data_IF_543428512723
#
_entry.id   IF_543428512723
#
_cell.length_a   1.000
_cell.length_b   1.000
_cell.length_c   1.000
_cell.angle_alpha   90.00
_cell.angle_beta   90.00
_cell.angle_gamma   90.00
#
_symmetry.space_group_name_H-M   'P 1'
#
loop_
_entity.id
_entity.type
_entity.pdbx_description
1 polymer ?
#
# COMPACT_ATOMS: atom_id res chain seq x y z
N UNK A 1 12.73 19.14 14.42
CA UNK A 1 11.97 19.15 13.43
C UNK A 1 12.37 18.06 12.16
N UNK A 2 13.29 17.95 11.66
CA UNK A 2 14.50 17.29 10.45
C UNK A 2 14.30 15.77 11.72
N UNK A 3 14.78 15.70 12.64
CA UNK A 3 14.56 14.28 12.97
C UNK A 3 13.45 13.35 12.84
N UNK A 4 12.01 14.65 13.47
CA UNK A 4 10.49 13.69 13.39
C UNK A 4 10.64 13.10 12.05
N UNK A 5 10.82 14.01 10.86
CA UNK A 5 10.59 13.38 9.31
C UNK A 5 11.45 12.19 9.39
N UNK A 6 12.71 11.89 9.51
CA UNK A 6 13.51 11.10 9.38
C UNK A 6 12.75 9.73 10.57
N UNK A 7 12.61 10.28 11.45
CA UNK A 7 11.75 8.28 12.16
C UNK A 7 10.76 8.38 11.59
N UNK A 8 9.62 9.29 11.15
CA UNK A 8 8.19 8.95 10.20
C UNK A 8 8.91 7.85 8.78
N UNK A 9 10.06 8.28 8.44
CA UNK A 9 10.42 7.84 7.32
C UNK A 9 10.53 6.49 7.46
N UNK A 10 12.26 6.01 8.51
CA UNK A 10 12.75 4.57 8.58
C UNK A 10 11.26 3.93 9.56
N UNK A 11 10.30 4.80 10.26
CA UNK A 11 9.67 4.03 11.07
C UNK A 11 8.45 3.70 10.45
N UNK A 12 8.14 4.29 9.25
CA UNK A 12 6.55 3.74 8.12
C UNK A 12 7.54 2.69 7.12
N UNK A 13 8.70 2.75 6.80
CA UNK A 13 9.53 1.70 5.91
C UNK A 13 9.37 0.30 6.12
N UNK A 14 10.52 0.74 7.84
CA UNK A 14 11.03 -0.61 8.47
C UNK A 14 9.91 -1.36 9.59
N UNK A 15 9.86 -0.36 10.82
CA UNK A 15 9.38 -1.05 12.08
C UNK A 15 7.67 -0.63 11.73
N UNK A 16 7.17 -0.02 11.01
CA UNK A 16 5.66 -0.26 11.31
C UNK A 16 5.24 -0.43 9.51
N UNK A 17 6.02 -1.32 8.77
CA UNK A 17 5.52 -1.40 7.65
C UNK A 17 4.00 -1.83 7.32
N UNK A 18 3.19 -1.13 6.60
CA UNK A 18 1.76 -1.43 6.53
C UNK A 18 1.19 -3.02 6.29
N UNK A 19 2.30 -3.55 5.01
CA UNK A 19 1.92 -4.89 4.91
C UNK A 19 2.00 -5.49 6.12
N UNK A 20 3.74 -5.91 6.68
CA UNK A 20 4.23 -7.20 7.32
C UNK A 20 3.79 -6.93 8.60
N UNK A 21 3.38 -5.56 9.37
CA UNK A 21 2.48 -5.21 10.78
C UNK A 21 1.59 -4.95 10.86
N UNK A 22 0.92 -4.56 9.69
CA UNK A 22 0.06 -4.21 9.80
C UNK A 22 -1.31 -4.68 9.21
N UNK A 23 -0.95 -5.61 8.28
CA UNK A 23 -1.66 -6.54 7.55
C UNK A 23 -2.51 -5.90 6.72
N UNK A 24 -1.94 -4.48 5.73
CA UNK A 24 -3.16 -3.88 5.16
C UNK A 24 -2.24 -3.60 3.62
N UNK A 25 -3.34 -4.12 3.03
CA UNK A 25 -2.66 -4.66 1.38
C UNK A 25 -2.17 -6.08 0.73
N UNK A 26 -2.53 -6.64 1.92
CA UNK A 26 -2.38 -8.55 1.41
C UNK A 26 -3.15 -8.54 -0.15
N UNK A 27 -4.38 -8.23 -0.43
CA UNK A 27 -4.84 -8.39 -1.60
C UNK A 27 -3.56 -8.18 -2.55
N UNK A 28 -3.54 -7.21 -3.25
CA UNK A 28 -2.01 -6.93 -3.93
C UNK A 28 -1.09 -7.59 -3.61
N UNK A 29 -0.71 -8.23 -2.20
CA UNK A 29 0.71 -8.53 -2.14
C UNK A 29 0.59 -9.90 -2.34
N UNK A 30 -0.19 -10.51 -2.16
CA UNK A 30 -0.56 -12.22 -2.71
C UNK A 30 -1.04 -11.93 -4.09
N UNK A 31 -1.86 -11.14 -4.91
CA UNK A 31 -2.27 -11.63 -6.24
C UNK A 31 -1.24 -11.09 -7.08
N UNK A 32 -0.53 -9.87 -6.80
CA UNK A 32 0.25 -9.61 -8.02
C UNK A 32 1.53 -9.67 -7.95
N UNK A 33 2.33 -10.68 -6.58
CA UNK A 33 3.78 -10.97 -6.81
C UNK A 33 3.76 -12.18 -6.48
N UNK A 34 3.81 -12.95 -8.16
CA UNK A 34 3.80 -13.77 -8.75
C UNK A 34 5.36 -13.72 -9.15
N UNK A 35 5.35 -12.53 -9.90
CA UNK A 35 6.66 -11.77 -10.56
C UNK A 35 7.09 -10.73 -10.65
N UNK A 36 8.54 -10.66 -10.19
CA UNK A 36 9.16 -9.18 -9.63
C UNK A 36 8.84 -8.20 -10.74
N UNK A 37 8.33 -8.04 -11.87
CA UNK A 37 8.67 -7.04 -13.12
C UNK A 37 6.94 -6.46 -12.80
N UNK A 38 5.80 -7.30 -12.30
CA UNK A 38 4.63 -6.85 -11.98
C UNK A 38 4.44 -5.96 -10.75
N UNK A 39 4.88 -6.32 -9.60
CA UNK A 39 5.01 -6.12 -8.51
C UNK A 39 5.78 -5.02 -8.50
N UNK A 40 6.86 -4.65 -9.37
CA UNK A 40 7.27 -3.32 -9.48
C UNK A 40 6.14 -2.27 -9.88
N UNK A 41 5.72 -2.80 -10.97
CA UNK A 41 4.37 -2.06 -11.77
C UNK A 41 3.54 -1.35 -10.55
N UNK A 42 3.06 -2.24 -10.20
CA UNK A 42 2.16 -2.26 -8.84
C UNK A 42 2.49 -1.20 -7.86
N UNK A 43 4.03 -1.73 -7.15
CA UNK A 43 4.53 -0.54 -6.15
C UNK A 43 4.26 0.84 -6.62
N UNK A 44 4.69 1.01 -8.07
CA UNK A 44 4.50 2.37 -8.48
C UNK A 44 3.66 2.87 -8.85
N UNK A 45 2.18 2.47 -8.85
CA UNK A 45 1.08 2.33 -9.28
C UNK A 45 0.20 3.06 -7.93
N UNK A 46 0.54 1.98 -6.80
CA UNK A 46 0.06 2.45 -5.53
C UNK A 46 0.55 3.56 -4.73
N UNK A 47 1.58 3.67 -5.15
CA UNK A 47 2.60 4.78 -4.29
C UNK A 47 1.73 5.90 -5.30
N UNK A 48 1.33 6.43 -6.68
CA UNK A 48 1.37 7.62 -6.73
C UNK A 48 -0.39 7.22 -6.93
N UNK A 49 -1.03 6.45 -6.46
CA UNK A 49 -2.65 6.73 -5.82
C UNK A 49 -2.63 6.86 -4.54
N UNK A 50 -1.53 6.47 -3.92
CA UNK A 50 -1.81 6.62 -2.29
C UNK A 50 -1.22 7.81 -2.23
N UNK A 51 -0.21 8.55 -2.83
CA UNK A 51 0.14 9.79 -2.29
C UNK A 51 -0.76 10.95 -2.99
N UNK A 52 -1.69 10.99 -3.84
CA UNK A 52 -2.89 11.67 -4.33
C UNK A 52 -4.12 11.77 -3.20
N UNK A 53 -4.41 10.08 -3.01
CA UNK A 53 -5.43 9.84 -2.40
C UNK A 53 -5.29 10.28 -0.78
N UNK A 54 -3.93 10.55 -0.64
CA UNK A 54 -3.96 10.88 1.21
C UNK A 54 -4.43 12.56 1.35
N UNK A 55 -3.75 13.39 0.17
CA UNK A 55 -3.65 14.69 -0.11
C UNK A 55 -5.06 14.71 -0.23
N UNK A 56 -5.67 14.44 -0.76
CA UNK A 56 -7.20 14.48 -1.48
C UNK A 56 -8.39 14.48 -0.18
N UNK A 57 -7.95 12.98 0.68
CA UNK A 57 -8.70 12.97 1.40
C UNK A 57 -8.47 13.45 2.94
N UNK A 58 -7.42 14.03 2.81
CA UNK A 58 -6.90 15.17 3.86
C UNK A 58 -7.73 16.44 3.98
N UNK A 59 -7.80 16.85 2.43
CA UNK A 59 -8.54 18.48 2.42
C UNK A 59 -9.66 18.01 3.10
N UNK A 60 -10.22 17.36 2.04
CA UNK A 60 -11.57 16.59 2.60
C UNK A 60 -11.97 16.74 3.77
N UNK A 61 -11.07 15.68 4.86
CA UNK A 61 -11.44 15.93 6.06
C UNK A 61 -11.87 17.30 6.52
N UNK A 62 -10.63 18.16 6.14
CA UNK A 62 -10.52 19.35 7.11
C UNK A 62 -11.61 20.54 7.01
N UNK A 63 -11.57 20.55 4.93
CA UNK A 63 -12.32 21.19 5.03
C UNK A 63 -13.85 20.89 4.82
N UNK A 64 -14.71 19.84 4.52
CA UNK A 64 -15.61 19.46 5.09
C UNK A 64 -16.55 18.47 6.08
N UNK A 65 -15.54 17.27 6.88
CA UNK A 65 -16.37 17.16 7.47
C UNK A 65 -15.97 17.47 8.66
N UNK A 66 -14.76 17.98 9.31
CA UNK A 66 -14.49 18.74 10.58
C UNK A 66 -15.49 19.92 10.33
N UNK A 67 -15.80 20.89 9.20
CA UNK A 67 -16.85 22.11 9.07
C UNK A 67 -18.43 21.59 9.41
N UNK A 68 -18.65 20.50 9.07
CA UNK A 68 -19.65 20.06 8.98
C UNK A 68 -20.22 19.08 10.56
N UNK A 69 -19.61 18.49 11.24
CA UNK A 69 -18.82 17.64 11.85
C UNK A 69 -19.22 16.41 12.04
N UNK A 70 -19.51 15.84 10.49
CA UNK A 70 -19.72 14.43 10.50
C UNK A 70 -18.44 13.34 10.36
N UNK A 71 -17.75 13.63 11.49
CA UNK A 71 -16.74 12.29 11.66
C UNK A 71 -17.07 10.94 11.43
N UNK A 72 -18.65 10.34 11.87
CA UNK A 72 -19.08 9.25 11.54
C UNK A 72 -19.02 8.73 9.76
N UNK A 73 -19.34 9.52 9.19
CA UNK A 73 -19.08 9.81 7.87
C UNK A 73 -17.72 9.71 6.81
N UNK A 74 -16.83 9.86 7.74
CA UNK A 74 -15.37 9.45 7.50
C UNK A 74 -15.22 8.19 6.50
N UNK A 75 -15.03 7.25 6.97
CA UNK A 75 -14.95 6.09 6.12
C UNK A 75 -15.42 6.29 5.10
N UNK A 76 -16.90 5.74 5.03
CA UNK A 76 -17.47 5.83 3.67
C UNK A 76 -17.25 7.13 2.83
N UNK A 77 -17.05 8.48 3.18
CA UNK A 77 -16.64 9.71 2.40
C UNK A 77 -15.27 9.12 1.34
N UNK A 78 -14.11 8.38 2.65
CA UNK A 78 -12.60 8.67 1.76
C UNK A 78 -13.24 7.24 1.18
N UNK A 79 -13.70 6.12 1.62
CA UNK A 79 -14.01 4.85 0.08
C UNK A 79 -14.58 5.74 -1.09
N UNK A 80 -15.44 6.31 -1.34
CA UNK A 80 -16.10 7.27 -1.78
C UNK A 80 -15.24 8.22 -3.39
N UNK A 81 -14.33 8.71 -2.46
CA UNK A 81 -13.15 9.57 -2.78
C UNK A 81 -12.14 8.58 -3.36
N UNK A 82 -11.40 7.66 -2.65
CA UNK A 82 -10.30 7.30 -3.34
C UNK A 82 -11.02 6.01 -4.62
N UNK A 83 -12.23 5.46 -4.74
CA UNK A 83 -12.75 4.90 -6.06
C UNK A 83 -12.45 5.72 -7.09
N UNK A 84 -13.36 7.01 -6.25
CA UNK A 84 -13.36 8.09 -7.70
C UNK A 84 -12.31 8.36 -8.69
N UNK A 85 -10.93 8.41 -7.64
CA UNK A 85 -9.57 9.00 -8.12
C UNK A 85 -8.90 7.60 -8.72
N UNK A 86 -9.27 6.51 -8.20
CA UNK A 86 -8.32 5.63 -8.67
C UNK A 86 -9.30 4.83 -9.68
N UNK A 87 -10.89 5.27 -10.67
CA UNK A 87 -11.23 4.77 -11.82
C UNK A 87 -11.01 6.42 -12.57
N UNK A 88 -10.69 7.53 -12.17
CA UNK A 88 -10.03 8.74 -13.08
C UNK A 88 -8.47 8.33 -13.33
N UNK A 89 -7.79 7.73 -12.34
CA UNK A 89 -6.44 6.95 -12.78
C UNK A 89 -6.83 6.27 -13.70
N UNK A 90 -7.50 5.22 -13.87
CA UNK A 90 -7.63 4.05 -14.70
C UNK A 90 -7.81 4.38 -16.29
N UNK A 91 -8.21 5.43 -16.37
CA UNK A 91 -8.76 6.19 -17.12
C UNK A 91 -7.84 6.58 -17.94
N UNK A 92 -6.41 7.38 -17.35
CA UNK A 92 -5.33 7.93 -17.49
C UNK A 92 -4.48 7.16 -18.44
N UNK A 93 -4.45 6.25 -17.47
CA UNK A 93 -3.55 5.03 -17.52
C UNK A 93 -3.64 3.84 -19.19
N UNK A 94 -5.19 3.75 -19.56
CA UNK A 94 -5.30 3.34 -20.65
C UNK A 94 -5.32 4.22 -21.59
N UNK A 95 -5.61 5.63 -21.50
CA UNK A 95 -4.87 6.52 -22.55
C UNK A 95 -3.30 6.68 -23.04
N UNK A 96 -2.88 6.89 -21.93
CA UNK A 96 -1.46 7.33 -21.66
C UNK A 96 -0.22 6.06 -21.89
N UNK A 97 -0.75 5.21 -21.77
CA UNK A 97 0.29 3.57 -21.55
C UNK A 97 -0.58 2.70 -21.72
N UNK A 98 -1.19 2.27 -23.19
CA UNK A 98 -1.74 0.59 -23.01
C UNK A 98 -0.86 -0.61 -22.60
N UNK A 99 0.57 -0.49 -22.99
CA UNK A 99 1.30 -1.22 -22.42
C UNK A 99 1.29 -1.56 -20.70
N UNK A 100 1.27 -0.73 -19.83
CA UNK A 100 1.20 -0.67 -18.72
C UNK A 100 -0.38 -0.87 -18.55
N UNK A 101 -1.27 -0.17 -19.30
CA UNK A 101 -2.65 -0.82 -18.40
C UNK A 101 -3.15 -2.46 -18.62
N UNK A 102 -2.47 -3.18 -20.21
CA UNK A 102 -2.60 -4.38 -20.37
C UNK A 102 -1.54 -5.66 -19.04
N UNK A 103 -0.75 -4.89 -18.80
CA UNK A 103 0.09 -5.76 -17.44
C UNK A 103 -0.57 -5.80 -16.49
N UNK A 104 -0.94 -4.51 -15.88
CA UNK A 104 -1.52 -3.62 -14.90
C UNK A 104 -3.40 -4.17 -14.47
N UNK A 105 -3.76 -4.50 -15.70
CA UNK A 105 -4.90 -4.70 -16.40
C UNK A 105 -6.38 -5.43 -15.77
N UNK A 106 -6.09 -6.95 -15.19
CA UNK A 106 -6.78 -7.76 -14.65
C UNK A 106 -6.55 -7.33 -12.92
N UNK A 107 -5.57 -6.00 -12.38
CA UNK A 107 -5.59 -5.96 -11.07
C UNK A 107 -5.47 -4.43 -10.60
N UNK A 108 -6.05 -3.28 -11.54
CA UNK A 108 -6.40 -2.68 -11.14
C UNK A 108 -7.64 -2.47 -10.18
N UNK A 109 -8.86 -3.30 -10.15
CA UNK A 109 -9.60 -3.56 -9.19
C UNK A 109 -8.86 -3.69 -7.46
N UNK A 110 -7.69 -4.26 -7.65
CA UNK A 110 -6.81 -4.61 -6.18
C UNK A 110 -6.14 -3.41 -6.11
N UNK A 111 -5.99 -2.12 -6.78
CA UNK A 111 -6.06 -0.45 -6.07
C UNK A 111 -7.01 0.06 -5.88
N UNK A 112 -8.34 -0.42 -6.60
CA UNK A 112 -9.25 0.14 -6.03
C UNK A 112 -9.58 0.00 -4.53
N UNK A 113 -9.51 -1.35 -4.37
CA UNK A 113 -10.30 -2.05 -3.06
C UNK A 113 -8.77 -1.94 -1.93
N UNK A 114 -8.04 -1.45 -2.40
CA UNK A 114 -6.89 -1.64 -1.64
C UNK A 114 -7.10 -1.03 -0.21
N UNK A 115 -7.09 -1.80 0.79
CA UNK A 115 -7.06 -1.41 2.48
C UNK A 115 -5.79 -0.96 2.78
N UNK A 116 -4.97 -1.27 2.26
CA UNK A 116 -3.51 -0.52 2.48
C UNK A 116 -3.96 1.40 2.01
N UNK A 117 -4.54 1.51 0.48
CA UNK A 117 -4.54 3.04 0.78
C UNK A 117 -5.67 3.92 1.96
N UNK A 118 -6.79 3.65 1.98
CA UNK A 118 -7.68 3.73 3.34
C UNK A 118 -7.18 3.47 4.25
N UNK A 119 -6.41 2.83 4.90
CA UNK A 119 -5.86 2.71 5.74
C UNK A 119 -4.87 3.86 6.61
N UNK A 120 -3.75 4.14 5.37
CA UNK A 120 -3.13 5.09 5.81
C UNK A 120 -4.40 7.01 5.33
N UNK A 121 -4.73 6.74 5.06
CA UNK A 121 -5.72 8.04 4.89
C UNK A 121 -6.56 8.45 6.23
N UNK A 122 -6.60 7.32 6.92
CA UNK A 122 -7.40 6.95 8.71
C UNK A 122 -6.74 7.36 9.49
N UNK A 123 -5.34 6.61 9.15
CA UNK A 123 -4.04 6.91 10.13
C UNK A 123 -3.33 8.31 10.28
N UNK A 124 -3.31 8.58 8.67
CA UNK A 124 -3.02 10.26 8.89
C UNK A 124 -3.77 10.99 9.77
N UNK A 125 -5.10 11.08 9.86
CA UNK A 125 -6.25 11.83 10.20
C UNK A 125 -6.15 11.16 11.86
N UNK A 126 -5.86 10.03 12.39
CA UNK A 126 -5.72 9.62 14.19
C UNK A 126 -4.22 10.09 14.43
N UNK A 127 -3.67 10.07 13.59
CA UNK A 127 -2.13 10.81 14.38
C UNK A 127 -2.25 12.56 14.04
N UNK A 128 -3.08 12.89 13.62
CA UNK A 128 -3.48 14.65 14.03
C UNK A 128 -2.13 15.12 13.17
N UNK A 129 -1.04 14.49 11.80
CA UNK A 129 -0.47 14.99 10.93
C UNK A 129 -0.71 16.49 10.30
N UNK A 130 0.48 16.72 10.19
CA UNK A 130 0.02 18.28 8.69
C UNK A 130 0.18 17.66 7.86
N UNK A 131 -0.22 18.73 6.70
CA UNK A 131 -0.44 18.23 5.26
C UNK A 131 0.84 17.38 4.67
N UNK A 132 2.28 18.52 5.31
CA UNK A 132 3.32 17.80 4.83
C UNK A 132 3.74 16.19 5.46
N UNK A 133 3.68 16.62 6.59
CA UNK A 133 3.95 15.06 7.48
C UNK A 133 3.23 14.01 6.88
N UNK A 134 2.03 14.02 6.51
CA UNK A 134 0.66 13.84 5.48
C UNK A 134 1.41 12.50 4.54
N UNK A 135 2.11 13.77 3.45
CA UNK A 135 2.41 13.42 2.38
C UNK A 135 3.80 12.69 2.59
N UNK A 136 4.66 13.21 3.41
CA UNK A 136 5.61 12.37 3.56
C UNK A 136 5.92 10.74 4.26
N UNK A 137 4.73 10.45 5.13
CA UNK A 137 4.06 9.45 5.95
C UNK A 137 3.91 8.31 4.82
N UNK A 138 2.90 9.44 3.52
CA UNK A 138 2.15 8.62 2.76
C UNK A 138 2.86 7.72 1.82
N UNK A 139 4.09 8.69 1.71
CA UNK A 139 5.19 8.32 0.24
C UNK A 139 6.10 7.08 1.19
N UNK A 140 6.68 7.36 2.15
CA UNK A 140 7.51 6.40 3.05
C UNK A 140 7.02 4.98 3.41
N UNK A 141 5.69 5.22 3.42
CA UNK A 141 4.62 4.16 3.82
C UNK A 141 4.38 3.36 2.81
N UNK A 142 4.36 3.98 0.90
CA UNK A 142 4.69 3.40 0.00
C UNK A 142 5.09 3.02 -0.49
N UNK A 143 6.59 3.04 -0.39
CA UNK A 143 8.02 2.71 -0.47
C UNK A 143 8.10 1.38 0.39
N UNK A 144 7.37 1.32 1.33
CA UNK A 144 7.78 0.08 2.36
C UNK A 144 6.37 -0.76 1.19
N UNK A 145 5.39 -0.04 1.79
CA UNK A 145 4.61 -1.62 0.47
C UNK A 145 5.69 -2.24 -0.48
N UNK A 146 6.02 -1.19 -1.51
CA UNK A 146 7.01 -1.55 -2.77
C UNK A 146 7.44 -2.78 -2.60
N UNK A 147 9.00 -2.11 -1.45
CA UNK A 147 10.09 -3.15 -0.53
C UNK A 147 9.31 -4.19 -0.83
N UNK A 148 8.46 -4.39 0.16
CA UNK A 148 7.78 -5.72 1.05
C UNK A 148 7.17 -6.83 -0.68
N UNK A 149 6.69 -5.78 -1.44
CA UNK A 149 6.21 -6.72 -2.27
C UNK A 149 7.07 -7.15 -3.25
N UNK A 150 8.34 -6.14 -3.63
CA UNK A 150 9.45 -6.92 -4.33
C UNK A 150 10.04 -8.11 -3.99
N UNK A 151 10.30 -8.18 -1.88
CA UNK A 151 11.39 -8.83 -1.56
C UNK A 151 10.40 -10.34 -1.75
N UNK A 152 9.10 -9.97 -1.33
CA UNK A 152 8.05 -11.30 -1.43
C UNK A 152 8.04 -12.09 -3.26
N UNK A 153 8.00 -11.40 -3.69
CA UNK A 153 8.18 -11.51 -5.22
C UNK A 153 9.23 -12.69 -5.67
N UNK A 154 10.56 -11.61 -5.28
CA UNK A 154 11.74 -12.56 -5.51
C UNK A 154 11.93 -13.57 -4.39
N UNK A 155 11.24 -13.90 -3.52
CA UNK A 155 11.36 -15.26 -2.70
C UNK A 155 10.03 -16.56 -3.10
N UNK A 156 8.85 -15.65 -3.55
CA UNK A 156 7.97 -16.65 -4.42
C UNK A 156 8.40 -17.00 -5.97
N UNK A 157 9.29 -16.34 -6.53
CA UNK A 157 9.75 -16.51 -7.56
C UNK A 157 10.97 -18.00 -8.17
N UNK A 158 11.45 -17.76 -6.97
CA UNK A 158 12.89 -18.68 -6.13
C UNK A 158 12.00 -20.10 -5.79
N UNK A 159 11.16 -19.77 -5.06
CA UNK A 159 10.02 -21.48 -4.10
C UNK A 159 9.65 -21.69 -5.80
N UNK A 160 9.25 -21.02 -6.88
CA UNK A 160 8.42 -22.02 -7.81
C UNK A 160 9.49 -22.57 -9.16
N UNK A 161 11.03 -22.49 -8.57
CA UNK A 161 11.98 -23.49 -8.96
C UNK A 161 12.43 -24.39 -8.01
N UNK A 162 11.84 -24.69 -7.36
CA UNK A 162 12.00 -25.65 -5.83
C UNK A 162 10.96 -26.54 -6.02
N UNK A 163 11.42 -27.75 -5.77
CA UNK A 163 10.60 -28.84 -5.43
C UNK A 163 9.98 -28.55 -3.88
N UNK A 164 8.61 -28.22 -4.20
CA UNK A 164 7.68 -27.94 -3.46
C UNK A 164 6.51 -29.05 -3.24
N UNK A 165 6.63 -29.98 -2.64
CA UNK A 165 5.18 -30.71 -1.96
C UNK A 165 3.88 -29.92 -2.86
N UNK A 166 3.07 -31.39 -3.73
CA UNK A 166 2.02 -30.53 -4.35
C UNK A 166 0.68 -30.02 -3.92
N UNK A 167 0.56 -30.42 -2.52
CA UNK A 167 -0.02 -30.13 -1.32
C UNK A 167 -0.33 -28.93 -0.47
N UNK A 168 1.47 -28.05 -1.18
CA UNK A 168 2.14 -26.46 -0.01
C UNK A 168 1.97 -26.09 -1.33
N UNK A 169 1.97 -26.07 -2.91
CA UNK A 169 2.31 -25.35 -3.96
C UNK A 169 1.09 -24.23 -3.73
N UNK A 170 1.40 -23.27 -3.91
CA UNK A 170 0.37 -21.53 -4.47
C UNK A 170 0.29 -21.12 -2.99
N UNK A 171 -1.05 -20.80 -3.22
CA UNK A 171 -1.11 -19.99 -1.95
C UNK A 171 -0.68 -20.16 -0.24
N UNK A 172 -0.99 -21.80 -0.09
CA UNK A 172 -0.19 -21.98 1.53
C UNK A 172 1.22 -21.95 1.50
N UNK A 173 2.20 -21.73 0.60
CA UNK A 173 3.91 -21.69 0.87
C UNK A 173 3.55 -19.94 0.84
N UNK A 174 2.78 -19.19 0.15
CA UNK A 174 2.86 -17.89 0.35
C UNK A 174 2.63 -17.24 1.48
N UNK A 175 1.91 -17.76 1.95
CA UNK A 175 0.82 -17.24 3.42
C UNK A 175 2.26 -17.88 4.62
N UNK A 176 2.79 -18.85 4.39
CA UNK A 176 3.76 -19.21 5.32
C UNK A 176 5.04 -17.93 5.36
N UNK A 177 5.63 -18.12 3.70
CA UNK A 177 6.69 -16.81 3.50
C UNK A 177 6.00 -15.49 3.96
N UNK A 178 5.34 -15.34 3.40
CA UNK A 178 4.74 -14.19 4.14
C UNK A 178 4.64 -14.31 6.05
N UNK A 179 4.33 -14.94 6.36
CA UNK A 179 4.36 -14.59 8.37
C UNK A 179 6.14 -15.09 8.48
N UNK A 180 6.92 -15.52 7.57
CA UNK A 180 8.25 -15.70 7.89
C UNK A 180 8.93 -14.17 7.84
N UNK A 181 8.46 -13.68 6.75
CA UNK A 181 8.84 -12.01 5.99
C UNK A 181 8.33 -11.19 7.19
N UNK A 182 7.12 -11.24 7.90
CA UNK A 182 6.39 -10.55 8.83
C UNK A 182 7.23 -10.79 9.91
N UNK A 183 7.89 -11.78 10.52
CA UNK A 183 8.85 -12.24 12.19
C UNK A 183 9.94 -11.51 11.72
N UNK A 184 10.92 -11.79 10.71
CA UNK A 184 11.76 -10.94 10.22
C UNK A 184 11.57 -9.46 10.78
N UNK A 185 10.63 -8.93 9.79
CA UNK A 185 10.89 -7.30 9.84
C UNK A 185 10.18 -6.96 11.33
N UNK A 186 9.53 -7.78 12.05
CA UNK A 186 9.31 -7.41 13.36
C UNK A 186 10.48 -7.60 14.19
N UNK A 187 11.91 -7.64 13.92
CA UNK A 187 13.20 -7.98 14.51
C UNK A 187 13.34 -6.11 14.06
N UNK A 188 12.61 -5.48 13.60
CA UNK A 188 13.36 -4.03 13.59
C UNK A 188 12.37 -3.34 14.45
N UNK A 189 11.32 -3.49 15.10
CA UNK A 189 10.75 -3.51 16.24
C UNK A 189 10.98 -2.34 17.63
N UNK A 190 12.72 -2.31 17.65
CA UNK A 190 13.26 -1.87 18.54
C UNK A 190 14.07 -0.73 18.34
N UNK A 191 13.83 -0.62 16.69
CA UNK A 191 15.28 0.72 16.41
C UNK A 191 14.60 1.87 16.56
N UNK A 192 13.39 2.43 16.60
CA UNK A 192 12.49 3.80 16.73
C UNK A 192 11.80 3.62 17.65
#
# INVERSE_FOLDING_TARGET
MELSYFAIIIGAIFVNNVVLAQFLGICPFLGVSSKVETSLGMGAAVTFVLTIATIVTFLVQKYILDAFGLGFMQTISFILIIAALVQMVEIILKKVSPALYQALGVFLPLITTNCCILGVAILVIQKEYNLLESVVYAISTAIGFALALIIFAGIREQLAMTHVPEGMKGTPIALITAGLLAMAFMGFSGIV
#
